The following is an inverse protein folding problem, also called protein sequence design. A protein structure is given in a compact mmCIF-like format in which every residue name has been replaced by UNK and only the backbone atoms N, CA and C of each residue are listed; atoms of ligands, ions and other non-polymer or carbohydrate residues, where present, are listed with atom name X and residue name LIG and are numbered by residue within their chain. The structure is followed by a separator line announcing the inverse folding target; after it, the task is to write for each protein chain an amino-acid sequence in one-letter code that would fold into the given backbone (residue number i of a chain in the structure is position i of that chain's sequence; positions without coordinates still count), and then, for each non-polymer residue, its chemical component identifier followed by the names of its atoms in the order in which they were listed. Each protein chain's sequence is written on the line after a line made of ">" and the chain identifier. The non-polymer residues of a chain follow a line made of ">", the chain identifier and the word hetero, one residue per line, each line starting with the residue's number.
data_IF_762010985161
#
_entry.id   IF_762010985161
#
_cell.length_a   1.000
_cell.length_b   1.000
_cell.length_c   1.000
_cell.angle_alpha   90.00
_cell.angle_beta   90.00
_cell.angle_gamma   90.00
#
_symmetry.space_group_name_H-M   'P 1'
#
loop_
_entity.id
_entity.type
_entity.pdbx_description
1 polymer ?
#
# COMPACT_ATOMS: atom_id res chain seq x y z
N UNK A 1 12.03 12.64 4.33
CA UNK A 1 10.92 11.18 4.18
C UNK A 1 12.57 10.48 4.41
N UNK A 2 12.69 9.79 5.70
CA UNK A 2 13.45 8.65 6.16
C UNK A 2 13.47 7.52 5.45
N UNK A 3 14.26 7.13 4.14
CA UNK A 3 13.79 6.18 3.71
C UNK A 3 15.40 5.04 3.63
N UNK A 4 15.29 4.13 4.07
CA UNK A 4 16.69 3.68 3.98
C UNK A 4 17.47 3.69 2.54
N UNK A 5 18.74 3.37 2.58
CA UNK A 5 19.45 3.80 0.74
C UNK A 5 19.11 2.94 0.01
N UNK A 6 18.81 1.41 0.58
CA UNK A 6 18.36 0.07 -0.46
C UNK A 6 16.83 0.19 -1.03
N UNK A 7 15.96 1.05 -0.49
CA UNK A 7 15.20 1.30 -0.99
C UNK A 7 14.72 2.92 -1.72
N UNK A 8 15.83 3.09 -1.77
CA UNK A 8 15.95 4.56 -2.72
C UNK A 8 15.70 4.31 -4.04
N UNK A 9 15.09 5.39 -5.04
CA UNK A 9 14.46 5.30 -6.31
C UNK A 9 13.93 6.19 -6.63
N UNK A 10 14.07 6.57 -8.05
CA UNK A 10 13.28 8.28 -8.92
C UNK A 10 12.02 7.81 -8.43
N UNK A 11 11.72 6.50 -8.65
CA UNK A 11 10.13 6.51 -8.36
C UNK A 11 9.66 6.44 -6.82
N UNK A 12 10.36 5.88 -6.30
CA UNK A 12 9.76 5.67 -4.61
C UNK A 12 10.36 7.43 -4.02
N UNK A 13 11.19 7.91 -4.43
CA UNK A 13 10.96 9.39 -3.92
C UNK A 13 9.69 10.11 -4.80
N UNK A 14 9.23 9.86 -6.27
CA UNK A 14 8.27 10.91 -6.59
C UNK A 14 7.40 10.43 -5.97
N UNK A 15 7.07 8.80 -6.00
CA UNK A 15 5.52 8.83 -5.36
C UNK A 15 5.13 9.12 -4.20
N UNK A 16 6.58 8.98 -2.96
CA UNK A 16 6.25 9.33 -2.00
C UNK A 16 6.18 11.42 -1.71
N UNK A 17 6.62 11.87 -1.95
CA UNK A 17 6.54 13.03 -2.59
C UNK A 17 5.10 13.45 -2.92
N UNK A 18 4.90 12.61 -4.04
CA UNK A 18 3.64 12.85 -4.51
C UNK A 18 2.48 12.69 -3.54
N UNK A 19 2.80 11.88 -2.76
CA UNK A 19 1.67 11.21 -1.72
C UNK A 19 1.82 12.56 -0.66
N UNK A 20 2.70 12.84 0.07
CA UNK A 20 2.99 13.95 1.01
C UNK A 20 2.29 15.00 0.18
N UNK A 21 1.93 15.57 -0.73
CA UNK A 21 1.38 16.68 -1.44
C UNK A 21 0.11 16.84 -1.21
N UNK A 22 -0.02 15.28 -1.71
CA UNK A 22 -1.68 14.90 -1.88
C UNK A 22 -2.07 15.24 -0.55
N UNK A 23 -1.35 14.75 0.99
CA UNK A 23 -2.07 14.89 2.09
C UNK A 23 -2.00 16.50 2.17
N UNK A 24 -1.44 17.16 1.51
CA UNK A 24 -1.36 18.67 1.97
C UNK A 24 -2.30 19.53 1.08
N UNK A 25 -2.65 18.71 0.16
CA UNK A 25 -3.69 19.52 -0.81
C UNK A 25 -4.93 19.12 -0.55
N UNK A 26 -5.29 17.92 0.18
CA UNK A 26 -6.51 17.44 0.16
C UNK A 26 -7.15 16.51 1.42
N UNK A 27 -6.05 16.42 2.41
CA UNK A 27 -6.62 16.13 4.32
C UNK A 27 -6.86 17.40 4.39
N UNK A 28 -7.83 17.57 5.37
CA UNK A 28 -8.42 18.93 5.93
C UNK A 28 -7.55 18.34 7.25
N UNK A 29 -6.41 19.58 7.61
CA UNK A 29 -5.76 19.57 8.94
C UNK A 29 -6.96 19.77 10.01
N UNK A 30 -7.85 20.30 10.08
CA UNK A 30 -8.67 20.63 11.24
C UNK A 30 -9.37 19.15 10.89
N UNK A 31 -9.70 18.44 10.31
CA UNK A 31 -10.16 17.41 10.34
C UNK A 31 -9.40 15.98 11.10
N UNK A 32 -8.38 16.47 10.70
CA UNK A 32 -7.25 15.45 11.09
C UNK A 32 -6.98 15.72 12.42
N UNK A 33 -6.81 16.92 13.29
CA UNK A 33 -6.28 17.50 14.32
C UNK A 33 -7.31 17.05 15.67
N UNK A 34 -9.11 16.99 15.06
CA UNK A 34 -10.11 16.70 15.64
C UNK A 34 -10.21 14.94 15.86
N UNK A 35 -8.86 14.17 15.55
CA UNK A 35 -9.03 12.74 15.33
C UNK A 35 -8.20 12.70 16.95
N UNK A 36 -7.33 13.25 17.24
CA UNK A 36 -6.32 13.52 18.39
C UNK A 36 -7.34 12.74 19.02
N UNK A 37 -8.17 13.06 19.71
CA UNK A 37 -9.58 12.30 20.83
C UNK A 37 -9.61 10.93 20.49
N UNK A 38 -9.48 10.33 19.11
CA UNK A 38 -9.77 9.26 19.00
C UNK A 38 -8.75 8.04 19.36
N UNK A 39 -9.11 6.31 19.43
CA UNK A 39 -8.36 5.76 19.49
C UNK A 39 -7.38 5.65 18.29
N UNK A 40 -6.00 5.05 18.42
CA UNK A 40 -4.93 4.96 17.32
C UNK A 40 -5.56 4.09 16.35
N UNK A 41 -6.29 2.84 16.78
CA UNK A 41 -6.63 2.07 15.98
C UNK A 41 -7.79 2.72 14.65
N UNK A 42 -8.69 3.30 15.34
CA UNK A 42 -9.23 4.46 14.33
C UNK A 42 -8.56 5.14 13.74
N UNK A 43 -7.75 6.08 14.29
CA UNK A 43 -6.60 6.77 13.22
C UNK A 43 -5.68 6.02 12.22
N UNK A 44 -5.28 5.05 12.34
CA UNK A 44 -4.94 3.87 11.28
C UNK A 44 -6.00 3.84 10.47
N UNK A 45 -6.86 3.23 10.70
CA UNK A 45 -8.08 3.14 9.62
C UNK A 45 -8.47 4.05 8.59
N UNK A 46 -8.14 5.48 9.46
CA UNK A 46 -8.74 6.85 8.55
C UNK A 46 -7.64 6.81 7.39
N UNK A 47 -6.68 6.69 8.20
CA UNK A 47 -5.00 6.94 7.46
C UNK A 47 -5.28 5.92 6.36
N UNK A 48 -5.23 4.52 6.27
CA UNK A 48 -5.42 3.91 5.08
C UNK A 48 -6.50 3.97 3.72
N UNK A 49 -7.94 4.99 4.49
CA UNK A 49 -9.06 4.77 3.32
C UNK A 49 -8.33 6.11 2.92
N UNK A 50 -7.65 7.05 4.13
CA UNK A 50 -7.41 8.68 3.07
C UNK A 50 -6.37 8.89 2.42
N UNK A 51 -5.61 7.66 2.84
CA UNK A 51 -4.53 7.55 1.47
C UNK A 51 -4.80 6.75 0.04
N UNK A 52 -5.73 6.05 0.22
CA UNK A 52 -6.72 5.36 -0.66
C UNK A 52 -7.35 6.42 -1.39
N UNK A 53 -7.75 7.24 -1.02
CA UNK A 53 -8.66 8.51 -1.42
C UNK A 53 -7.48 9.75 -2.50
N UNK A 54 -6.98 9.93 -1.40
CA UNK A 54 -5.87 11.31 -1.92
C UNK A 54 -5.06 10.73 -3.56
N UNK A 55 -3.85 9.70 -3.39
CA UNK A 55 -3.48 9.14 -3.89
C UNK A 55 -4.24 8.94 -5.56
N UNK A 56 -5.34 8.71 -5.17
CA UNK A 56 -6.41 8.82 -6.79
C UNK A 56 -6.60 10.04 -6.90
N UNK A 57 -6.81 11.03 -6.16
CA UNK A 57 -6.77 12.81 -6.71
C UNK A 57 -5.55 12.78 -7.17
N UNK A 58 -4.46 12.66 -6.47
CA UNK A 58 -3.02 13.48 -6.83
C UNK A 58 -2.72 12.52 -8.19
N UNK A 59 -2.95 11.55 -8.17
CA UNK A 59 -2.88 10.82 -9.94
C UNK A 59 -3.73 11.33 -11.05
N UNK A 60 -4.80 11.37 -10.37
CA UNK A 60 -5.67 11.92 -11.71
C UNK A 60 -5.40 13.22 -12.04
N UNK A 61 -5.08 14.53 -10.83
CA UNK A 61 -4.14 15.89 -11.56
C UNK A 61 -3.35 15.49 -11.93
N UNK A 62 -2.28 14.27 -12.24
CA UNK A 62 -1.00 15.07 -12.64
C UNK A 62 -0.73 13.11 -13.16
N UNK A 63 -1.13 12.69 -13.72
CA UNK A 63 -1.18 11.71 -14.48
C UNK A 63 0.47 10.62 -14.95
N UNK A 64 1.31 12.02 -15.28
CA UNK A 64 3.02 11.10 -14.73
C UNK A 64 3.32 10.28 -13.87
N UNK A 65 2.85 10.63 -12.80
CA UNK A 65 2.85 9.93 -11.30
C UNK A 65 2.30 8.57 -11.29
N UNK A 66 1.40 8.23 -11.84
CA UNK A 66 0.78 6.83 -11.91
C UNK A 66 1.95 5.94 -12.43
N UNK A 67 3.10 5.92 -13.36
CA UNK A 67 4.19 5.12 -13.59
C UNK A 67 4.63 5.28 -12.26
N UNK A 68 5.50 6.57 -11.66
CA UNK A 68 6.04 6.67 -10.47
C UNK A 68 5.32 5.99 -9.50
N UNK A 69 4.06 5.92 -8.85
CA UNK A 69 3.22 5.28 -8.15
C UNK A 69 3.51 3.50 -7.86
N UNK A 70 3.24 3.21 -9.37
CA UNK A 70 3.46 1.69 -10.30
C UNK A 70 4.88 1.50 -9.61
N UNK A 71 6.08 1.93 -10.21
CA UNK A 71 7.45 1.09 -10.34
C UNK A 71 8.01 1.17 -8.76
N UNK A 72 7.57 2.48 -8.05
CA UNK A 72 7.73 3.01 -6.35
C UNK A 72 7.48 1.82 -5.81
N UNK A 73 6.07 1.29 -5.98
CA UNK A 73 5.56 0.40 -5.20
C UNK A 73 6.30 -0.97 -5.59
N UNK A 74 6.45 -1.34 -6.56
CA UNK A 74 6.98 -2.47 -7.29
C UNK A 74 8.34 -2.67 -6.48
N UNK A 75 9.36 -1.52 -6.29
CA UNK A 75 10.10 -1.48 -5.76
C UNK A 75 10.38 -1.99 -4.15
N UNK A 76 9.87 -1.03 -3.40
CA UNK A 76 9.66 -1.22 -2.03
C UNK A 76 8.64 -2.72 -1.81
N UNK A 77 7.33 -2.81 -2.78
CA UNK A 77 7.17 -4.77 -2.24
C UNK A 77 8.40 -5.33 -2.75
N UNK A 78 8.89 -5.28 -3.59
CA UNK A 78 10.47 -6.48 -3.97
C UNK A 78 11.64 -6.37 -2.63
N UNK A 79 11.63 -5.38 -2.30
CA UNK A 79 13.09 -4.81 -1.08
C UNK A 79 12.13 -5.39 0.37
N UNK A 80 11.06 -6.18 0.26
CA UNK A 80 9.86 -6.41 1.21
C UNK A 80 10.07 -4.91 2.78
N UNK A 81 9.80 -4.10 1.91
CA UNK A 81 9.17 -2.82 3.07
C UNK A 81 8.10 -2.91 3.47
N UNK A 82 7.22 -3.63 3.04
CA UNK A 82 6.02 -4.04 3.74
C UNK A 82 5.75 -4.98 4.78
N UNK A 83 7.13 -6.01 4.91
CA UNK A 83 6.95 -6.80 5.31
C UNK A 83 5.84 -8.22 5.39
N UNK A 84 6.10 -8.53 3.80
CA UNK A 84 4.93 -9.34 3.50
C UNK A 84 5.63 -10.80 2.64
N UNK A 85 6.86 -10.47 2.80
CA UNK A 85 7.68 -11.86 2.18
C UNK A 85 6.86 -13.33 2.69
N UNK A 86 6.88 -13.27 4.42
CA UNK A 86 6.45 -14.54 4.95
C UNK A 86 4.96 -14.71 5.58
N UNK A 87 4.30 -13.20 4.54
CA UNK A 87 2.52 -13.58 4.91
C UNK A 87 1.52 -14.11 3.83
N UNK A 88 0.91 -15.13 3.95
CA UNK A 88 -0.32 -14.71 2.86
C UNK A 88 -1.20 -13.94 2.96
N UNK A 89 -1.04 -13.32 1.71
CA UNK A 89 -1.69 -12.07 1.57
C UNK A 89 -3.33 -12.16 1.92
N UNK A 90 -3.64 -13.54 2.10
CA UNK A 90 -4.91 -13.95 1.38
C UNK A 90 -5.65 -14.38 2.86
N UNK A 91 -4.96 -14.81 4.09
CA UNK A 91 -5.06 -15.72 5.23
C UNK A 91 -5.38 -14.87 6.27
N UNK A 92 -3.50 -13.78 6.39
CA UNK A 92 -2.86 -13.45 7.66
C UNK A 92 -3.11 -11.77 7.22
N UNK A 93 -3.76 -11.55 6.56
CA UNK A 93 -4.58 -10.03 6.39
C UNK A 93 -6.11 -9.68 6.59
N UNK A 94 -6.19 -8.86 7.73
CA UNK A 94 -7.44 -8.12 8.05
C UNK A 94 -7.99 -7.24 6.75
N UNK A 95 -9.42 -7.27 7.00
CA UNK A 95 -9.88 -6.30 5.61
C UNK A 95 -9.15 -4.49 5.26
N UNK A 96 -8.73 -4.44 6.66
CA UNK A 96 -7.87 -2.91 6.61
C UNK A 96 -6.71 -2.92 5.45
N UNK A 97 -5.90 -4.03 6.46
CA UNK A 97 -4.81 -4.16 5.31
C UNK A 97 -4.75 -4.71 4.52
N UNK A 98 -5.60 -5.40 3.80
CA UNK A 98 -6.08 -5.87 2.33
C UNK A 98 -5.98 -4.43 1.43
N UNK A 99 -7.29 -3.71 1.74
CA UNK A 99 -7.42 -2.91 1.40
C UNK A 99 -6.06 -1.63 1.10
N UNK A 100 -5.84 -1.42 2.02
CA UNK A 100 -3.94 -0.51 2.20
C UNK A 100 -3.12 -1.54 1.25
N UNK A 101 -3.00 -2.67 0.92
CA UNK A 101 -1.84 -3.27 0.12
C UNK A 101 -3.09 -3.25 -1.73
N UNK A 102 -3.86 -3.56 -1.73
CA UNK A 102 -4.64 -3.42 -2.91
C UNK A 102 -4.40 -1.55 -3.23
N UNK A 103 -4.80 -0.87 -2.75
CA UNK A 103 -4.48 0.53 -3.34
C UNK A 103 -3.40 1.08 -3.39
N UNK A 104 -2.41 0.46 -2.70
CA UNK A 104 -0.98 1.01 -2.73
C UNK A 104 -0.34 0.20 -3.88
N UNK A 105 -0.82 -0.75 -4.19
CA UNK A 105 -0.58 -1.49 -5.49
C UNK A 105 -1.12 -1.11 -6.83
N UNK A 106 -1.67 0.19 -6.81
CA UNK A 106 -2.54 0.70 -8.22
C UNK A 106 -3.51 -0.62 -8.53
N UNK A 107 -3.75 -1.84 -7.10
CA UNK A 107 -5.18 -2.61 -7.64
C UNK A 107 -4.24 -3.96 -8.40
N UNK A 108 -3.27 -3.98 -8.36
CA UNK A 108 -2.34 -4.94 -9.16
C UNK A 108 -2.12 -6.27 -8.40
N UNK A 109 -2.18 -5.99 -7.14
CA UNK A 109 -2.05 -7.33 -6.41
C UNK A 109 -3.66 -7.79 -6.47
N UNK A 110 -3.19 -9.06 -6.29
CA UNK A 110 -5.11 -10.04 -6.52
C UNK A 110 -5.33 -10.49 -4.73
N UNK A 111 -6.59 -9.70 -4.45
CA UNK A 111 -6.89 -10.45 -3.15
C UNK A 111 -8.40 -10.92 -3.10
N UNK A 112 -8.27 -11.93 -2.47
CA UNK A 112 -9.78 -12.86 -2.62
C UNK A 112 -11.03 -11.90 -1.84
N UNK A 113 -11.23 -11.07 -1.88
CA UNK A 113 -12.63 -10.37 -1.58
C UNK A 113 -13.80 -11.09 -1.27
N UNK A 114 -14.46 -11.32 -0.39
CA UNK A 114 -15.62 -11.89 0.05
C UNK A 114 -16.80 -10.86 -0.55
N UNK A 115 -17.85 -10.71 -0.58
CA UNK A 115 -19.12 -10.15 -1.41
C UNK A 115 -19.04 -8.72 -0.41
N UNK A 116 -18.88 -9.14 1.31
CA UNK A 116 -19.43 -8.15 2.10
C UNK A 116 -17.78 -6.80 1.45
N UNK A 117 -16.56 -7.73 1.93
CA UNK A 117 -15.29 -6.71 1.39
C UNK A 117 -15.76 -5.94 0.19
N UNK A 118 -15.82 -6.46 -1.10
CA UNK A 118 -16.08 -6.04 -2.44
C UNK A 118 -16.88 -4.70 -2.18
N UNK A 119 -17.72 -4.83 -1.10
CA UNK A 119 -18.88 -3.86 -0.92
C UNK A 119 -18.25 -2.69 -0.61
N UNK A 120 -17.20 -2.77 0.82
CA UNK A 120 -16.50 -2.20 1.35
C UNK A 120 -15.09 -1.44 0.51
N UNK A 121 -14.32 -2.04 -0.67
CA UNK A 121 -13.42 -1.47 -1.36
C UNK A 121 -14.72 -0.68 -2.47
N UNK A 122 -15.85 -1.18 -3.06
CA UNK A 122 -16.53 0.00 -3.65
C UNK A 122 -16.76 0.91 -2.66
N UNK A 123 -16.75 1.23 -1.84
CA UNK A 123 -17.25 2.31 -0.85
C UNK A 123 -16.40 3.31 -0.55
N UNK A 124 -15.02 2.46 -0.69
CA UNK A 124 -13.54 3.04 -0.69
C UNK A 124 -13.15 3.76 -1.86
N UNK A 125 -13.59 3.84 -3.05
CA UNK A 125 -13.27 4.30 -4.45
C UNK A 125 -14.27 5.21 -4.45
N UNK A 126 -15.94 5.18 -3.93
CA UNK A 126 -16.89 6.22 -3.64
C UNK A 126 -16.32 7.30 -3.18
N UNK A 127 -15.33 7.47 -2.19
CA UNK A 127 -15.04 8.73 -1.27
C UNK A 127 -14.32 9.52 -1.75
N UNK A 128 -15.54 10.73 -1.59
CA UNK A 128 -15.50 12.08 -1.70
C UNK A 128 -14.76 12.86 -1.26
N UNK A 129 -15.16 12.98 0.05
CA UNK A 129 -14.62 13.66 1.33
C UNK A 129 -13.95 13.11 2.33
N UNK A 130 -13.46 13.85 2.85
CA UNK A 130 -12.88 13.35 4.80
C UNK A 130 -13.70 12.86 5.39
N UNK A 131 -15.16 13.32 5.66
CA UNK A 131 -16.20 12.69 6.10
C UNK A 131 -16.70 11.66 5.88
N UNK A 132 -16.37 11.06 4.59
CA UNK A 132 -17.40 9.75 4.26
C UNK A 132 -16.02 9.13 4.39
N UNK A 133 -14.42 9.61 4.34
CA UNK A 133 -13.21 8.18 4.59
C UNK A 133 -13.55 8.08 6.32
N UNK A 134 -13.58 9.22 7.39
CA UNK A 134 -14.01 8.84 8.84
C UNK A 134 -15.32 7.84 9.03
N UNK A 135 -16.59 7.97 8.38
CA UNK A 135 -17.64 7.20 8.56
C UNK A 135 -17.25 5.88 7.83
N UNK A 136 -16.86 5.40 6.85
CA UNK A 136 -16.20 4.33 6.34
C UNK A 136 -15.35 3.18 6.86
N UNK A 137 -14.08 4.20 7.73
CA UNK A 137 -13.47 3.85 8.78
C UNK A 137 -14.06 3.30 10.12
N UNK A 138 -15.40 3.88 10.60
CA UNK A 138 -15.74 3.06 11.56
C UNK A 138 -16.70 1.52 10.85
N UNK A 139 -17.52 1.92 10.08
CA UNK A 139 -17.84 0.66 9.55
C UNK A 139 -16.57 -0.36 9.34
N UNK A 140 -15.95 0.05 8.77
CA UNK A 140 -14.55 -1.08 8.40
C UNK A 140 -14.00 -1.74 9.75
N UNK A 141 -13.76 -0.81 10.37
CA UNK A 141 -13.32 -0.81 12.30
C UNK A 141 -14.30 -2.08 12.73
N UNK A 142 -15.72 -1.57 12.18
CA UNK A 142 -16.57 -2.32 12.94
C UNK A 142 -16.93 -3.91 12.32
N UNK A 143 -16.52 -4.14 10.81
CA UNK A 143 -16.48 -5.50 10.12
C UNK A 143 -15.06 -6.13 10.64
N UNK A 144 -14.43 -5.02 10.93
CA UNK A 144 -12.78 -6.12 11.08
C UNK A 144 -12.83 -6.61 12.42
N UNK A 145 -13.51 -6.21 13.97
CA UNK A 145 -13.33 -6.37 14.95
C UNK A 145 -14.25 -7.70 15.09
N UNK A 146 -15.71 -7.71 14.22
CA UNK A 146 -16.58 -8.69 14.49
C UNK A 146 -15.62 -10.23 13.55
N UNK A 147 -14.77 -10.24 12.79
CA UNK A 147 -14.21 -10.82 12.11
C UNK A 147 -12.93 -11.81 12.84
N UNK A 148 -12.48 -10.81 13.30
CA UNK A 148 -11.63 -11.26 14.62
C UNK A 148 -11.79 -12.09 15.75
N UNK A 149 -13.44 -11.90 16.19
CA UNK A 149 -13.93 -12.56 17.13
C UNK A 149 -14.26 -13.70 16.63
N UNK A 150 -14.33 -13.82 15.29
CA UNK A 150 -14.83 -15.60 14.53
C UNK A 150 -13.39 -16.06 14.65
N UNK A 151 -12.53 -15.43 14.23
CA UNK A 151 -11.10 -16.21 13.54
C UNK A 151 -10.11 -15.25 14.50
N UNK A 152 -9.76 -15.89 15.64
CA UNK A 152 -8.89 -15.81 16.75
C UNK A 152 -7.40 -15.68 16.39
N UNK A 153 -7.03 -16.47 15.34
CA UNK A 153 -5.55 -17.09 15.03
C UNK A 153 -5.12 -15.13 13.88
N UNK A 154 -5.99 -14.35 13.78
CA UNK A 154 -5.64 -13.12 12.86
C UNK A 154 -5.47 -12.41 13.92
N UNK A 155 -5.99 -12.34 14.81
CA UNK A 155 -5.13 -12.00 15.87
C UNK A 155 -3.47 -11.49 16.46
N UNK A 156 -3.17 -12.53 16.05
CA UNK A 156 -1.33 -12.70 16.67
C UNK A 156 -0.84 -12.19 14.93
N UNK A 157 -1.23 -11.69 14.06
CA UNK A 157 -0.92 -10.93 12.60
C UNK A 157 -0.91 -9.57 13.04
N UNK A 158 -2.23 -9.27 13.80
CA UNK A 158 -2.55 -7.56 13.50
C UNK A 158 -1.88 -6.93 14.52
N UNK A 159 -1.21 -6.43 14.23
CA UNK A 159 -0.40 -4.96 14.76
C UNK A 159 -0.87 -3.96 13.75
N UNK A 160 -1.53 -2.53 14.22
CA UNK A 160 -1.66 -1.45 14.03
C UNK A 160 -0.60 -0.87 13.60
N UNK A 161 0.03 -1.54 12.42
CA UNK A 161 1.28 -0.40 12.32
C UNK A 161 1.10 1.08 11.96
N UNK A 162 1.19 1.87 12.98
CA UNK A 162 1.79 3.52 12.93
C UNK A 162 2.39 3.79 11.50
N UNK A 163 1.64 4.06 10.54
CA UNK A 163 2.29 5.37 9.80
C UNK A 163 3.07 5.87 10.51
N UNK A 164 4.62 6.64 11.30
CA UNK A 164 5.01 7.12 11.69
C UNK A 164 4.64 7.93 10.46
N UNK A 165 3.86 9.05 10.67
CA UNK A 165 4.18 10.43 10.14
C UNK A 165 4.96 11.11 11.20
N UNK A 166 6.34 11.42 10.46
CA UNK A 166 7.20 12.26 10.82
C UNK A 166 7.03 13.78 11.30
N UNK A 167 6.05 13.82 12.73
CA UNK A 167 6.22 14.75 13.11
C UNK A 167 7.30 14.63 14.64
N UNK A 168 8.44 14.58 14.20
CA UNK A 168 9.59 14.83 15.68
C UNK A 168 10.20 16.13 15.00
N UNK A 169 9.16 17.10 16.16
CA UNK A 169 10.12 17.76 17.00
C UNK A 169 11.42 17.74 17.53
N UNK A 170 12.32 18.14 17.56
CA UNK A 170 13.76 17.60 18.22
C UNK A 170 13.55 18.20 19.34
N UNK A 171 13.70 17.11 20.24
CA UNK A 171 13.61 17.00 21.98
C UNK A 171 15.10 15.91 22.34
N UNK A 172 15.91 16.17 22.86
CA UNK A 172 16.46 15.53 23.69
C UNK A 172 16.47 14.53 24.57
N UNK A 173 16.74 13.30 24.58
CA UNK A 173 17.92 12.22 25.25
C UNK A 173 17.46 10.88 25.75
N UNK A 174 18.56 10.71 25.62
CA UNK A 174 19.65 9.43 25.96
C UNK A 174 18.60 8.02 26.45
N UNK A 175 19.54 6.94 25.66
CA UNK A 175 19.54 5.48 25.95
C UNK A 175 18.83 4.51 26.56
N UNK A 176 18.78 3.48 25.95
CA UNK A 176 18.65 2.17 26.41
C UNK A 176 19.44 1.04 25.45
N UNK A 177 20.50 0.79 25.94
CA UNK A 177 20.56 -0.83 25.00
C UNK A 177 19.57 -1.65 25.57
N UNK A 178 18.85 -2.83 23.96
CA UNK A 178 19.07 -3.71 24.69
C UNK A 178 19.36 -4.52 23.23
N UNK A 179 20.16 -5.26 22.88
CA UNK A 179 20.92 -6.52 22.53
C UNK A 179 19.67 -7.74 22.26
N UNK A 180 19.16 -8.20 21.26
CA UNK A 180 18.93 -9.41 20.96
C UNK A 180 19.36 -9.67 19.43
N UNK A 181 20.66 -10.04 19.01
CA UNK A 181 20.92 -11.13 17.78
C UNK A 181 19.81 -12.01 17.93
N UNK A 182 19.03 -12.44 16.95
CA UNK A 182 18.82 -14.24 16.28
C UNK A 182 19.31 -14.33 14.67
N UNK A 183 20.36 -14.66 14.33
CA UNK A 183 20.57 -15.10 13.00
C UNK A 183 19.34 -16.21 12.88
N UNK A 184 18.90 -16.05 11.39
CA UNK A 184 18.21 -16.82 10.55
C UNK A 184 18.53 -16.93 9.40
N UNK A 185 19.17 -17.82 8.91
CA UNK A 185 19.22 -18.01 7.23
C UNK A 185 18.12 -17.64 6.59
N UNK A 186 17.67 -16.22 5.56
CA UNK A 186 16.92 -16.12 4.74
C UNK A 186 16.74 -16.81 3.39
N UNK A 187 16.42 -17.87 3.34
CA UNK A 187 15.75 -18.62 2.08
C UNK A 187 14.79 -17.96 1.34
N UNK A 188 15.60 -17.23 -0.02
CA UNK A 188 14.81 -15.94 -1.05
C UNK A 188 13.29 -17.01 -1.56
N UNK A 189 12.81 -16.51 -0.45
CA UNK A 189 11.17 -16.85 -1.13
C UNK A 189 10.69 -15.68 -2.37
N UNK A 190 10.49 -16.49 -2.66
CA UNK A 190 9.97 -15.67 -4.27
C UNK A 190 8.67 -15.39 -4.35
N UNK A 191 8.45 -14.13 -4.71
CA UNK A 191 7.07 -13.42 -5.09
C UNK A 191 6.14 -14.69 -5.87
N UNK A 192 4.91 -14.68 -5.42
CA UNK A 192 3.74 -15.45 -6.06
C UNK A 192 4.06 -15.15 -7.26
N UNK A 193 3.78 -16.40 -8.19
CA UNK A 193 4.48 -16.04 -9.85
C UNK A 193 3.50 -15.55 -10.33
N UNK A 194 2.07 -15.45 -10.21
CA UNK A 194 0.93 -14.99 -10.72
C UNK A 194 0.90 -13.30 -10.51
N UNK A 195 1.22 -12.81 -9.14
CA UNK A 195 1.76 -11.73 -8.65
C UNK A 195 2.70 -11.02 -9.36
N UNK A 196 3.16 -11.47 -10.24
CA UNK A 196 4.56 -11.00 -10.63
C UNK A 196 4.23 -10.99 -11.92
N UNK A 197 3.63 -12.10 -13.00
CA UNK A 197 3.05 -11.86 -14.10
C UNK A 197 1.78 -11.11 -14.06
N UNK A 198 1.37 -10.60 -13.38
CA UNK A 198 0.13 -9.65 -13.41
C UNK A 198 1.14 -7.95 -13.31
N UNK A 199 1.78 -8.24 -12.39
CA UNK A 199 2.44 -6.83 -12.34
C UNK A 199 2.91 -6.65 -13.27
N UNK A 200 3.85 -7.39 -13.83
CA UNK A 200 4.91 -7.40 -15.46
C UNK A 200 3.78 -7.27 -16.63
N UNK A 201 2.83 -7.79 -16.83
CA UNK A 201 1.72 -7.96 -18.00
C UNK A 201 1.21 -6.22 -18.09
N UNK A 202 0.82 -5.71 -16.81
CA UNK A 202 0.20 -4.23 -16.51
C UNK A 202 1.38 -3.36 -16.74
N UNK A 203 2.69 -3.58 -16.47
CA UNK A 203 3.97 -3.08 -17.04
C UNK A 203 4.01 -2.50 -18.60
N UNK A 204 3.99 -3.78 -19.14
CA UNK A 204 3.98 -4.14 -20.24
C UNK A 204 2.78 -3.70 -21.42
N UNK A 205 2.25 -3.65 -21.20
CA UNK A 205 0.58 -2.58 -21.70
C UNK A 205 1.05 -1.06 -21.53
N UNK A 206 1.00 -0.52 -20.37
CA UNK A 206 1.66 0.99 -19.72
C UNK A 206 2.44 1.16 -20.90
N UNK A 207 3.89 0.91 -20.55
CA UNK A 207 5.26 1.40 -21.15
C UNK A 207 5.17 0.97 -22.95
N UNK A 208 4.17 0.24 -23.78
CA UNK A 208 4.34 0.86 -25.19
C UNK A 208 5.25 0.05 -26.09
N UNK A 209 6.10 -1.15 -25.06
CA UNK A 209 7.14 -2.20 -25.86
C UNK A 209 6.01 -2.94 -26.76
N UNK A 210 5.52 -2.72 -27.38
CA UNK A 210 5.76 -3.43 -28.71
C UNK A 210 6.63 -4.54 -28.87
N UNK A 211 6.81 -5.50 -28.57
CA UNK A 211 7.52 -6.33 -29.45
C UNK A 211 7.41 -6.71 -31.05
N UNK A 212 8.06 -5.62 -31.99
CA UNK A 212 8.00 -5.94 -33.10
C UNK A 212 9.22 -7.62 -33.39
N UNK A 213 7.90 -8.54 -33.97
CA UNK A 213 8.15 -10.13 -34.45
C UNK A 213 8.91 -9.66 -35.96
N UNK A 214 10.58 -9.34 -35.76
CA UNK A 214 10.87 -8.94 -36.70
C UNK A 214 10.77 -11.04 -37.98
N UNK A 215 9.66 -10.59 -38.89
CA UNK A 215 9.40 -11.55 -40.04
C UNK A 215 10.54 -11.65 -41.11
N UNK A 216 11.60 -12.19 -40.50
CA UNK A 216 12.71 -12.74 -42.13
C UNK A 216 11.74 -13.02 -42.98
N UNK A 217 11.34 -12.28 -44.19
CA UNK A 217 11.24 -13.07 -45.53
C UNK A 217 12.87 -13.52 -45.86
N UNK A 218 12.49 -14.56 -46.48
CA UNK A 218 13.51 -15.61 -47.01
C UNK A 218 13.30 -15.76 -48.26
N UNK A 219 13.69 -14.71 -49.14
CA UNK A 219 14.33 -14.56 -50.21
C UNK A 219 14.44 -15.84 -51.02
N UNK A 220 13.73 -16.76 -51.62
CA UNK A 220 13.98 -17.37 -52.71
C UNK A 220 13.90 -17.66 -54.22
N UNK A 221 15.50 -16.99 -54.61
CA UNK A 221 15.62 -17.41 -55.58
C UNK A 221 15.70 -18.68 -56.25
N UNK A 222 14.95 -18.76 -57.33
CA UNK A 222 14.61 -19.86 -58.36
C UNK A 222 14.07 -19.58 -59.06
#
# INVERSE_FOLDING_TARGET
>A
IGIKEEHKSKHVYDMLVGHEVSHALHTPADGWMKMSDRSDEFRSFVNVIEDARIDKLIQKKYPGLTNDYLLGFKKMYKDNFFGTQDKNLQKDYTLIDKINMYYKSSKTLDFDFNKKEQHFVKLVDACKSFADVQKLAEDILGYCKEELKKQPQLKKTYTPKQSKGDDKQEGDNQDSQSDNSNDSDSEDQKLDKSTEDKLQDFLSKETGEDKKEDKKEEDKKG
#
